data_IF_329661232574
#
_entry.id   IF_329661232574
#
_cell.length_a   1.000
_cell.length_b   1.000
_cell.length_c   1.000
_cell.angle_alpha   90.00
_cell.angle_beta   90.00
_cell.angle_gamma   90.00
#
_symmetry.space_group_name_H-M   'P 1'
#
loop_
_entity.id
_entity.type
_entity.pdbx_description
1 polymer ?
#
# COMPACT_ATOMS: atom_id res chain seq x y z
N UNK A 1 -7.59 32.43 6.55
CA UNK A 1 -7.31 33.78 5.78
C UNK A 1 -7.05 33.87 4.97
N UNK A 2 -5.56 33.29 4.33
CA UNK A 2 -5.40 33.40 3.00
C UNK A 2 -6.41 33.03 1.77
N UNK A 3 -7.17 31.83 1.83
CA UNK A 3 -7.85 31.36 1.18
C UNK A 3 -9.06 31.98 1.05
N UNK A 4 -9.68 32.58 2.35
CA UNK A 4 -10.83 33.63 2.24
C UNK A 4 -10.64 34.69 1.07
N UNK A 5 -9.23 35.28 1.49
CA UNK A 5 -9.15 36.69 1.00
C UNK A 5 -9.17 36.20 -0.77
N UNK A 6 -8.43 35.00 -1.18
CA UNK A 6 -8.66 34.61 -2.65
C UNK A 6 -9.78 34.44 -3.03
N UNK A 7 -10.70 34.10 -2.40
CA UNK A 7 -11.85 33.45 -3.00
C UNK A 7 -13.10 33.81 -2.42
N UNK A 8 -13.00 35.38 -1.45
CA UNK A 8 -13.97 36.23 -1.57
C UNK A 8 -15.11 36.11 -0.48
N UNK A 9 -15.02 34.13 0.41
CA UNK A 9 -15.95 34.21 1.09
C UNK A 9 -15.50 34.64 2.56
N UNK A 10 -16.80 34.69 3.45
CA UNK A 10 -16.12 34.88 4.43
C UNK A 10 -15.65 33.89 5.41
N UNK A 11 -14.33 34.15 6.16
CA UNK A 11 -13.21 33.73 7.18
C UNK A 11 -14.17 33.10 7.68
N UNK A 12 -14.95 33.29 8.81
CA UNK A 12 -15.67 32.60 9.84
C UNK A 12 -16.63 31.17 9.22
N UNK A 13 -17.58 31.80 8.03
CA UNK A 13 -17.96 30.60 7.47
C UNK A 13 -17.07 29.64 6.85
N UNK A 14 -16.23 30.10 6.10
CA UNK A 14 -15.47 29.12 5.41
C UNK A 14 -14.86 28.19 6.66
N UNK A 15 -14.47 28.45 7.46
CA UNK A 15 -13.58 27.87 8.72
C UNK A 15 -14.39 26.38 9.11
N UNK A 16 -15.72 27.03 9.29
CA UNK A 16 -17.23 25.65 10.09
C UNK A 16 -16.69 24.88 8.76
N UNK A 17 -17.14 25.09 7.43
CA UNK A 17 -17.15 24.25 6.56
C UNK A 17 -15.84 23.55 5.94
N UNK A 18 -14.66 24.05 6.61
CA UNK A 18 -13.25 23.30 6.10
C UNK A 18 -13.25 22.24 7.44
N UNK A 19 -14.03 22.32 8.25
CA UNK A 19 -14.17 21.59 9.92
C UNK A 19 -14.75 20.52 9.25
N UNK A 20 -15.99 20.81 8.77
CA UNK A 20 -17.03 20.24 8.58
C UNK A 20 -16.05 18.93 7.08
N UNK A 21 -16.02 19.58 6.51
CA UNK A 21 -14.77 18.94 5.40
C UNK A 21 -14.01 17.76 6.16
N UNK A 22 -12.86 18.48 6.66
CA UNK A 22 -11.91 17.58 7.54
C UNK A 22 -12.90 16.17 8.68
N UNK A 23 -14.00 16.63 9.26
CA UNK A 23 -14.84 15.66 9.88
C UNK A 23 -15.16 14.41 9.03
N UNK A 24 -15.38 14.72 7.93
CA UNK A 24 -15.66 13.94 6.53
C UNK A 24 -14.79 13.00 5.95
N UNK A 25 -13.37 13.68 6.35
CA UNK A 25 -12.05 12.88 5.64
C UNK A 25 -11.92 13.44 4.66
N UNK A 26 -12.25 14.74 4.10
CA UNK A 26 -11.84 15.15 2.73
C UNK A 26 -11.00 16.30 2.85
N UNK A 27 -10.60 16.84 3.95
CA UNK A 27 -9.11 17.23 3.44
C UNK A 27 -8.56 17.27 5.06
N UNK A 28 -7.17 17.41 5.33
CA UNK A 28 -6.50 17.24 6.18
C UNK A 28 -6.64 18.39 7.38
N UNK A 29 -6.61 18.19 8.83
CA UNK A 29 -6.25 19.32 9.48
C UNK A 29 -4.82 19.30 10.31
N UNK A 30 -3.86 20.34 10.46
CA UNK A 30 -3.03 20.42 10.93
C UNK A 30 -2.57 22.01 11.88
N UNK A 31 -1.73 21.47 13.31
CA UNK A 31 -1.65 23.03 13.56
C UNK A 31 -0.29 23.44 12.68
N UNK A 32 -0.27 25.15 12.96
CA UNK A 32 0.17 25.36 11.74
C UNK A 32 1.12 26.36 13.32
N UNK A 33 2.02 27.62 13.42
CA UNK A 33 2.61 28.83 14.03
C UNK A 33 1.47 29.53 13.90
N UNK A 34 0.98 30.05 12.53
CA UNK A 34 -0.02 30.58 12.37
C UNK A 34 -1.67 29.86 13.60
N UNK A 35 -1.79 28.73 14.17
CA UNK A 35 -3.42 28.26 14.35
C UNK A 35 -3.64 27.01 13.39
N UNK A 36 -4.99 27.06 13.26
CA UNK A 36 -5.16 25.58 12.11
C UNK A 36 -5.69 25.70 10.94
N UNK A 37 -4.85 24.89 10.31
CA UNK A 37 -4.18 24.58 8.90
C UNK A 37 -5.04 23.50 8.49
N UNK A 38 -5.70 23.89 7.26
CA UNK A 38 -6.33 22.78 6.27
C UNK A 38 -5.14 22.58 4.92
N UNK A 39 -5.48 21.38 4.75
CA UNK A 39 -4.60 21.18 3.65
C UNK A 39 -5.27 19.81 2.76
N UNK A 40 -5.43 20.20 1.29
CA UNK A 40 -6.02 18.74 0.37
C UNK A 40 -5.27 17.39 0.61
N UNK A 41 -6.09 16.31 0.88
CA UNK A 41 -6.05 15.00 0.40
C UNK A 41 -5.67 14.49 -0.69
N UNK A 42 -4.79 13.84 -1.06
CA UNK A 42 -4.66 13.26 -2.19
C UNK A 42 -5.68 12.52 -2.29
N UNK A 43 -6.35 11.45 -3.60
CA UNK A 43 -7.27 10.41 -3.46
C UNK A 43 -7.01 9.34 -2.26
N UNK A 44 -5.78 8.68 -3.52
CA UNK A 44 -5.34 7.45 -2.55
C UNK A 44 -4.16 7.83 -2.70
N UNK A 45 -3.52 7.25 -1.23
CA UNK A 45 -3.95 7.58 0.61
C UNK A 45 -4.67 8.74 0.67
N UNK A 46 -5.53 8.41 1.30
CA UNK A 46 -6.22 9.85 1.29
C UNK A 46 -7.83 9.74 2.08
N UNK A 47 -8.14 10.67 0.27
CA UNK A 47 -9.55 10.82 0.66
C UNK A 47 -10.66 9.67 0.92
N UNK A 48 -10.06 8.41 -0.13
CA UNK A 48 -10.77 7.33 -0.47
C UNK A 48 -10.78 6.14 0.66
N UNK A 49 -9.72 6.11 1.86
CA UNK A 49 -9.26 5.50 2.85
C UNK A 49 -10.18 6.26 4.55
N UNK A 50 -10.49 7.56 3.90
CA UNK A 50 -10.98 7.94 4.79
C UNK A 50 -12.61 7.68 5.06
N UNK A 51 -13.09 7.55 4.10
CA UNK A 51 -14.45 6.84 3.88
C UNK A 51 -14.83 5.15 4.29
N UNK A 52 -13.76 4.78 4.80
CA UNK A 52 -14.39 3.31 5.29
C UNK A 52 -15.12 3.21 6.34
N UNK A 53 -15.31 4.44 7.06
CA UNK A 53 -16.36 4.43 7.72
C UNK A 53 -17.58 4.45 7.72
N UNK A 54 -18.11 5.04 6.33
CA UNK A 54 -19.05 5.42 5.94
C UNK A 54 -19.57 5.17 4.77
N UNK A 55 -18.55 3.93 4.07
CA UNK A 55 -18.18 3.47 3.00
C UNK A 55 -19.91 2.53 2.64
N UNK A 56 -21.28 3.05 2.24
CA UNK A 56 -22.32 2.29 1.69
C UNK A 56 -22.11 1.76 0.02
N UNK A 57 -22.99 1.19 -0.19
CA UNK A 57 -23.48 0.99 -1.52
C UNK A 57 -23.41 1.88 -2.61
N UNK A 58 -24.11 3.15 -2.31
CA UNK A 58 -24.12 3.97 -3.66
C UNK A 58 -22.16 4.53 -3.91
N UNK A 59 -21.47 4.75 -2.51
CA UNK A 59 -20.88 5.58 -2.85
C UNK A 59 -19.29 3.99 -3.14
N UNK A 60 -19.73 3.04 -3.04
CA UNK A 60 -18.64 2.04 -3.37
C UNK A 60 -19.08 2.10 -4.95
N UNK A 61 -20.22 2.41 -5.22
CA UNK A 61 -20.64 2.20 -6.92
C UNK A 61 -19.88 3.40 -7.72
N UNK A 62 -19.96 4.59 -6.99
CA UNK A 62 -19.41 5.65 -7.31
C UNK A 62 -17.89 5.65 -7.63
N UNK A 63 -17.33 4.64 -6.60
CA UNK A 63 -15.85 4.99 -6.61
C UNK A 63 -15.23 3.85 -7.66
N UNK A 64 -16.19 2.85 -7.94
CA UNK A 64 -16.15 2.02 -8.77
C UNK A 64 -16.28 2.80 -9.93
N UNK A 65 -17.03 3.47 -10.75
CA UNK A 65 -16.96 4.64 -12.06
C UNK A 65 -16.23 4.99 -11.87
N UNK A 66 -15.85 5.57 -10.95
CA UNK A 66 -14.32 6.50 -11.10
C UNK A 66 -12.83 5.98 -11.24
N UNK A 67 -12.80 4.62 -11.08
CA UNK A 67 -11.64 3.75 -11.14
C UNK A 67 -10.67 3.42 -12.49
N UNK A 68 -11.79 3.89 -13.42
CA UNK A 68 -11.09 3.87 -15.13
C UNK A 68 -10.47 5.27 -15.34
N UNK A 69 -10.88 6.14 -14.95
CA UNK A 69 -10.56 7.36 -14.57
C UNK A 69 -9.01 7.62 -13.95
N UNK A 70 -9.43 7.03 -12.49
CA UNK A 70 -8.11 7.10 -12.09
C UNK A 70 -7.01 6.26 -12.24
N UNK A 71 -7.25 4.84 -12.61
CA UNK A 71 -6.07 4.02 -13.46
C UNK A 71 -5.30 4.74 -13.86
N UNK A 72 -5.63 5.80 -15.64
CA UNK A 72 -5.04 6.36 -16.10
C UNK A 72 -3.26 7.08 -15.10
N UNK A 73 -4.00 7.28 -14.21
CA UNK A 73 -3.02 7.74 -12.98
C UNK A 73 -1.81 7.00 -12.56
N UNK A 74 -2.49 5.81 -12.23
CA UNK A 74 -1.41 4.57 -11.91
C UNK A 74 0.12 4.56 -12.91
N UNK A 75 -0.44 4.60 -14.16
CA UNK A 75 0.66 4.50 -15.40
C UNK A 75 2.12 5.68 -14.86
N UNK A 76 1.69 7.00 -14.10
CA UNK A 76 2.90 7.95 -14.04
C UNK A 76 3.74 7.75 -12.86
N UNK A 77 4.90 8.13 -12.98
CA UNK A 77 5.67 7.44 -12.57
C UNK A 77 6.46 8.88 -11.39
N UNK A 78 7.18 8.29 -10.44
CA UNK A 78 7.07 7.18 -9.38
C UNK A 78 5.76 7.13 -9.19
N UNK A 79 5.97 5.76 -9.05
CA UNK A 79 4.43 4.83 -8.57
C UNK A 79 3.54 5.64 -7.10
N UNK A 80 2.56 5.22 -7.22
CA UNK A 80 2.09 5.99 -6.02
C UNK A 80 2.12 4.77 -5.05
N UNK A 81 2.53 3.43 -4.87
CA UNK A 81 3.25 2.63 -3.61
C UNK A 81 4.54 1.88 -4.02
N UNK A 82 5.05 1.22 -3.40
CA UNK A 82 6.20 0.40 -3.65
C UNK A 82 5.67 -0.49 -2.57
N UNK A 83 6.68 -1.92 -3.26
CA UNK A 83 5.98 -3.37 -2.90
C UNK A 83 7.23 -3.54 -1.46
N UNK A 84 7.00 -3.94 -0.27
CA UNK A 84 8.17 -4.39 0.67
C UNK A 84 8.35 -5.56 0.89
N UNK A 85 9.17 -6.78 1.09
CA UNK A 85 8.99 -8.15 1.01
C UNK A 85 8.46 -8.56 2.39
N UNK A 86 7.80 -9.64 2.33
CA UNK A 86 7.58 -11.01 3.32
C UNK A 86 9.37 -10.60 4.19
N UNK A 87 9.98 -10.14 5.25
CA UNK A 87 11.00 -10.32 5.31
C UNK A 87 11.48 -11.79 5.70
N UNK A 88 11.00 -12.70 6.01
CA UNK A 88 11.33 -14.02 6.36
C UNK A 88 11.64 -15.11 5.13
N UNK A 89 11.28 -14.20 3.88
CA UNK A 89 11.59 -14.86 2.29
C UNK A 89 13.04 -14.28 1.81
N UNK A 90 13.36 -13.54 2.63
CA UNK A 90 14.74 -13.04 1.58
C UNK A 90 15.89 -13.80 2.22
N UNK A 91 16.63 -14.34 1.45
CA UNK A 91 17.83 -15.67 1.61
C UNK A 91 18.76 -14.94 2.75
N UNK A 92 19.42 -13.56 2.32
CA UNK A 92 20.03 -12.90 2.99
C UNK A 92 19.78 -12.06 3.83
N UNK A 93 19.06 -11.64 5.03
CA UNK A 93 18.17 -10.68 5.78
C UNK A 93 19.43 -9.55 5.91
N UNK A 94 20.62 -9.63 6.13
CA UNK A 94 21.47 -8.32 6.37
C UNK A 94 21.61 -7.20 5.05
N UNK A 95 21.09 -7.88 3.81
CA UNK A 95 20.86 -6.91 2.60
C UNK A 95 19.77 -6.09 2.54
N UNK A 96 18.97 -6.40 3.75
CA UNK A 96 17.59 -5.59 4.05
C UNK A 96 17.60 -4.17 4.69
N UNK A 97 17.55 -2.98 4.09
CA UNK A 97 17.22 -1.77 4.58
C UNK A 97 16.30 -1.58 5.63
N UNK A 98 16.41 -0.98 6.58
CA UNK A 98 15.23 -0.75 7.27
C UNK A 98 13.95 -0.28 6.98
N UNK A 99 13.85 0.86 5.37
CA UNK A 99 13.01 1.44 5.36
C UNK A 99 12.61 0.26 4.10
N UNK A 100 13.12 -0.85 3.98
CA UNK A 100 12.42 -1.76 3.06
C UNK A 100 11.85 -3.08 3.28
N UNK A 101 11.90 -2.75 4.69
CA UNK A 101 11.68 -3.85 6.19
C UNK A 101 10.23 -3.45 6.98
N UNK A 102 9.04 -4.30 6.88
CA UNK A 102 8.15 -4.04 7.60
C UNK A 102 8.36 -3.86 8.75
N UNK A 103 8.62 -5.27 9.24
CA UNK A 103 8.80 -5.14 10.77
C UNK A 103 10.14 -4.08 11.51
N UNK A 104 10.79 -3.30 10.45
CA UNK A 104 11.64 -2.04 10.72
C UNK A 104 10.76 -0.86 10.79
N UNK A 105 9.56 -1.14 9.62
CA UNK A 105 8.86 -0.13 9.99
C UNK A 105 8.39 0.05 10.87
N UNK A 106 7.65 -1.05 11.41
CA UNK A 106 7.01 -1.12 12.81
C UNK A 106 7.40 -0.82 13.83
N UNK A 107 8.79 -1.39 13.99
CA UNK A 107 9.00 -0.57 15.21
C UNK A 107 10.06 0.65 15.37
N UNK A 108 9.64 0.91 14.39
CA UNK A 108 10.24 2.75 14.38
C UNK A 108 9.18 3.44 14.59
N UNK A 109 7.99 2.92 14.92
CA UNK A 109 6.56 3.61 15.56
C UNK A 109 6.33 3.94 16.81
N UNK A 110 5.62 4.52 17.29
CA UNK A 110 5.21 4.48 19.02
C UNK A 110 3.86 4.19 18.99
N UNK A 111 3.02 4.11 17.89
CA UNK A 111 1.01 4.07 18.05
C UNK A 111 0.79 3.22 16.38
N UNK A 112 0.74 2.12 16.73
CA UNK A 112 0.19 1.33 15.65
C UNK A 112 -1.93 0.99 15.87
N UNK A 113 -2.37 1.30 14.57
CA UNK A 113 -3.89 0.81 14.36
C UNK A 113 -3.62 -0.17 13.27
N UNK A 114 -4.96 -0.70 13.47
CA UNK A 114 -5.64 -1.47 12.19
C UNK A 114 -7.38 -0.98 11.83
N UNK A 115 -7.76 -0.91 10.74
CA UNK A 115 -8.67 -0.81 10.29
C UNK A 115 -9.44 -1.61 8.97
N UNK A 116 -10.20 -2.02 8.71
CA UNK A 116 -11.05 -2.54 7.78
C UNK A 116 -10.37 -2.01 6.45
N UNK A 117 -9.91 -3.09 5.21
CA UNK A 117 -9.68 -2.89 3.92
C UNK A 117 -10.77 -1.72 3.00
N UNK A 118 -10.70 -0.66 2.87
CA UNK A 118 -11.56 -0.16 2.33
C UNK A 118 -11.99 -0.89 0.57
N UNK A 119 -10.91 -1.16 -0.05
CA UNK A 119 -10.77 -1.87 -1.28
C UNK A 119 -11.65 -3.29 -1.33
N UNK A 120 -11.55 -4.03 -0.04
CA UNK A 120 -12.21 -5.08 -0.18
C UNK A 120 -13.82 -4.51 0.81
N UNK A 121 -13.90 -3.92 1.46
CA UNK A 121 -15.15 -3.09 1.71
C UNK A 121 -16.26 -2.56 0.66
N UNK A 122 -15.20 -1.77 -0.29
CA UNK A 122 -16.06 -1.17 -1.81
C UNK A 122 -16.48 -2.56 -2.52
N UNK A 123 -15.82 -3.85 -2.79
CA UNK A 123 -15.58 -4.90 -3.31
C UNK A 123 -17.03 -5.59 -2.71
N UNK A 124 -17.04 -5.90 -1.31
CA UNK A 124 -18.03 -6.56 -0.77
C UNK A 124 -19.17 -5.96 -0.97
N UNK A 125 -19.38 -4.36 -0.75
CA UNK A 125 -20.90 -3.61 -1.19
C UNK A 125 -21.17 -4.11 -2.39
N UNK A 126 -20.46 -4.33 -3.68
CA UNK A 126 -20.70 -4.22 -5.08
C UNK A 126 -21.04 -6.25 -5.47
N UNK A 127 -21.02 -6.68 -4.50
CA UNK A 127 -21.33 -8.66 -4.73
C UNK A 127 -19.96 -9.37 -4.59
N UNK A 128 -18.74 -8.26 -4.79
CA UNK A 128 -17.56 -9.18 -5.41
C UNK A 128 -16.29 -9.18 -4.03
N UNK A 129 -17.26 -9.99 -2.84
CA UNK A 129 -16.04 -9.85 -1.75
C UNK A 129 -14.99 -10.82 -2.14
N UNK A 130 -14.03 -10.65 -1.51
CA UNK A 130 -12.90 -12.09 -1.53
C UNK A 130 -12.62 -12.36 -0.02
N UNK A 131 -11.82 -13.54 -0.10
CA UNK A 131 -11.92 -14.37 0.94
C UNK A 131 -10.61 -13.94 1.69
N UNK A 132 -10.32 -12.47 1.56
CA UNK A 132 -8.60 -12.64 2.23
C UNK A 132 -9.45 -11.86 3.37
N UNK A 133 -8.88 -11.39 4.79
CA UNK A 133 -8.46 -11.33 5.51
C UNK A 133 -9.10 -9.32 5.41
N UNK A 134 -10.29 -8.87 5.96
CA UNK A 134 -10.64 -7.62 5.52
C UNK A 134 -9.67 -6.50 6.83
N UNK A 135 -9.73 -6.87 8.22
CA UNK A 135 -9.05 -6.24 9.46
C UNK A 135 -7.35 -6.27 9.19
N UNK A 136 -6.86 -5.57 8.35
CA UNK A 136 -5.32 -5.80 7.81
C UNK A 136 -4.74 -4.42 7.47
N UNK A 137 -5.96 -3.44 7.04
CA UNK A 137 -4.86 -2.15 7.07
C UNK A 137 -4.62 -1.43 7.64
N UNK A 138 -3.38 -1.23 7.98
CA UNK A 138 -2.42 -0.73 9.52
C UNK A 138 -1.90 0.54 8.69
N UNK A 139 -1.80 1.51 10.04
CA UNK A 139 -1.06 2.43 10.09
C UNK A 139 -0.46 3.16 11.23
N UNK A 140 0.11 3.94 11.22
CA UNK A 140 1.43 4.41 12.35
C UNK A 140 2.00 5.31 12.17
N UNK A 141 2.08 6.08 13.88
CA UNK A 141 2.52 6.92 13.83
C UNK A 141 3.28 6.91 15.05
N UNK A 142 4.67 7.92 14.63
CA UNK A 142 5.97 8.22 16.20
C UNK A 142 5.70 9.32 17.10
N UNK A 143 4.12 9.27 16.85
CA UNK A 143 3.73 9.60 18.51
C UNK A 143 2.88 8.82 19.01
N UNK A 144 3.11 8.22 20.45
CA UNK A 144 2.59 7.75 21.59
C UNK A 144 0.69 7.87 21.86
N UNK A 145 -0.09 7.34 21.53
CA UNK A 145 -1.75 6.78 22.01
C UNK A 145 -2.60 7.61 20.90
N UNK A 146 -1.78 7.66 20.00
CA UNK A 146 -2.41 8.79 19.03
C UNK A 146 -4.29 8.01 18.55
N UNK A 147 -4.17 6.60 18.72
CA UNK A 147 -5.39 5.89 17.68
C UNK A 147 -6.13 5.61 19.14
N UNK A 148 -5.82 5.50 20.48
CA UNK A 148 -6.61 4.85 21.61
C UNK A 148 -8.07 5.20 21.72
N UNK A 149 -8.38 6.76 21.49
CA UNK A 149 -9.99 7.16 21.15
C UNK A 149 -10.41 7.21 19.63
N UNK A 150 -9.90 6.51 18.63
CA UNK A 150 -10.08 6.76 17.17
C UNK A 150 -11.36 5.65 16.93
N UNK A 151 -12.68 5.76 16.57
CA UNK A 151 -14.02 5.26 16.20
C UNK A 151 -13.75 4.36 14.94
N UNK A 152 -12.69 4.80 14.37
CA UNK A 152 -12.82 4.03 13.20
C UNK A 152 -11.06 3.31 12.85
N UNK A 153 -10.25 3.11 13.69
CA UNK A 153 -9.19 2.75 13.81
C UNK A 153 -8.74 2.11 14.75
N UNK A 154 -9.15 0.63 15.04
CA UNK A 154 -8.45 -0.05 16.57
C UNK A 154 -7.12 0.19 16.82
N UNK A 155 -6.89 0.43 17.99
CA UNK A 155 -5.40 0.62 18.23
C UNK A 155 -5.28 -0.83 18.57
N UNK A 156 -3.47 -1.03 18.11
CA UNK A 156 -2.95 -1.67 18.37
C UNK A 156 -1.63 -1.68 19.44
N UNK A 157 -1.01 -2.87 20.24
CA UNK A 157 -0.26 -2.79 20.90
C UNK A 157 1.21 -3.15 19.78
N UNK A 158 2.25 -3.05 19.71
CA UNK A 158 3.42 -3.24 18.70
C UNK A 158 3.14 -4.95 18.53
N UNK A 159 3.62 -5.81 19.15
CA UNK A 159 2.88 -6.99 19.01
C UNK A 159 1.97 -7.66 18.42
N UNK A 160 0.62 -7.01 18.25
CA UNK A 160 -0.71 -7.08 17.66
C UNK A 160 -0.47 -6.61 16.29
N UNK A 161 0.44 -5.58 15.91
CA UNK A 161 0.88 -4.99 14.32
C UNK A 161 1.57 -6.13 13.82
N UNK A 162 2.23 -7.09 14.59
CA UNK A 162 3.38 -7.59 14.01
C UNK A 162 2.47 -8.58 13.60
N UNK A 163 1.70 -8.83 14.80
CA UNK A 163 0.64 -10.35 14.50
C UNK A 163 -0.03 -10.11 13.16
N UNK A 164 -0.56 -9.22 12.88
CA UNK A 164 -1.23 -8.26 11.53
C UNK A 164 -0.58 -8.54 10.56
N UNK A 165 0.57 -8.05 10.37
CA UNK A 165 1.55 -8.69 9.13
C UNK A 165 1.94 -9.83 9.06
N UNK A 166 1.83 -10.65 10.44
CA UNK A 166 1.93 -12.08 9.94
C UNK A 166 0.64 -12.75 9.00
N UNK A 167 -0.25 -12.47 9.92
CA UNK A 167 -1.37 -12.86 9.21
C UNK A 167 -1.58 -12.60 7.89
N UNK A 168 -1.25 -11.28 7.72
CA UNK A 168 -1.49 -10.74 6.12
C UNK A 168 -0.84 -11.68 5.09
N UNK A 169 0.51 -12.04 5.66
CA UNK A 169 1.68 -12.53 5.10
C UNK A 169 1.09 -13.86 4.71
N UNK A 170 0.53 -14.92 5.94
CA UNK A 170 0.09 -16.00 5.48
C UNK A 170 -1.42 -16.20 4.81
N UNK A 171 -1.82 -15.29 4.56
CA UNK A 171 -3.45 -14.96 3.43
C UNK A 171 -2.89 -15.02 2.30
N UNK A 172 -1.26 -14.83 2.29
CA UNK A 172 -1.14 -14.33 0.52
C UNK A 172 -1.52 -12.79 0.32
N UNK A 173 -1.50 -11.73 1.38
CA UNK A 173 -1.26 -10.80 1.11
C UNK A 173 -0.03 -9.84 0.53
N UNK A 174 0.05 -8.84 -0.25
CA UNK A 174 1.22 -7.82 -0.95
C UNK A 174 1.59 -7.05 0.51
N UNK A 175 2.24 -6.98 0.72
CA UNK A 175 2.60 -5.70 1.77
C UNK A 175 3.32 -4.46 0.81
N UNK A 176 2.59 -3.31 1.17
CA UNK A 176 3.27 -2.10 0.29
C UNK A 176 2.96 -1.20 1.21
N UNK A 177 4.05 0.23 0.78
CA UNK A 177 4.16 1.21 1.48
C UNK A 177 4.29 2.32 0.86
N UNK A 178 3.57 3.86 1.39
CA UNK A 178 3.91 4.73 0.21
C UNK A 178 5.56 5.02 -0.29
N UNK A 179 5.69 5.20 -1.85
CA UNK A 179 6.58 5.19 -2.39
C UNK A 179 7.91 6.52 -2.16
N UNK A 180 8.43 6.59 -1.02
CA UNK A 180 9.27 7.12 -0.42
C UNK A 180 10.14 6.90 0.57
N UNK A 181 11.22 7.02 0.63
CA UNK A 181 12.35 6.14 1.95
C UNK A 181 11.65 7.00 3.56
N UNK A 182 11.26 8.52 3.99
CA UNK A 182 10.85 8.97 4.87
C UNK A 182 9.47 9.40 4.86
N UNK A 183 8.87 8.88 6.02
CA UNK A 183 7.67 9.56 6.42
C UNK A 183 6.41 8.58 5.98
N UNK A 184 6.45 7.17 5.76
CA UNK A 184 6.19 5.87 5.75
C UNK A 184 4.99 5.95 7.54
N UNK A 185 3.58 5.83 7.06
CA UNK A 185 2.75 5.62 8.58
C UNK A 185 1.94 4.92 7.85
N UNK A 186 1.84 3.73 7.39
CA UNK A 186 0.74 2.81 6.92
C UNK A 186 1.63 1.77 6.19
N UNK A 187 1.06 0.92 6.19
CA UNK A 187 1.16 -0.44 5.15
C UNK A 187 0.18 -1.23 5.04
N UNK A 188 -0.31 -1.08 3.60
CA UNK A 188 -1.32 -1.96 2.83
C UNK A 188 -1.18 -3.52 2.85
N UNK A 189 -1.81 -3.92 2.87
CA UNK A 189 -2.08 -5.46 2.68
C UNK A 189 -2.60 -5.89 1.65
N UNK A 190 -2.43 -5.98 0.43
CA UNK A 190 -3.47 -5.85 -0.99
C UNK A 190 -3.43 -7.00 -1.42
N UNK A 191 -3.96 -7.27 -1.97
CA UNK A 191 -4.32 -8.52 -3.17
C UNK A 191 -4.85 -7.98 -4.60
N UNK A 192 -4.82 -8.58 -5.49
CA UNK A 192 -5.06 -7.73 -7.16
C UNK A 192 -6.82 -7.77 -7.11
N UNK A 193 -7.55 -8.88 -6.27
CA UNK A 193 -8.65 -9.11 -6.75
C UNK A 193 -9.63 -7.75 -6.19
N UNK A 194 -9.23 -6.56 -4.96
CA UNK A 194 -9.65 -6.08 -4.54
C UNK A 194 -9.02 -4.57 -4.52
N UNK A 195 -8.12 -4.08 -4.33
CA UNK A 195 -7.25 -3.07 -4.67
C UNK A 195 -6.87 -2.20 -5.34
N UNK A 196 -7.86 -1.12 -5.68
CA UNK A 196 -7.72 -0.27 -6.43
C UNK A 196 -6.37 -0.08 -7.13
N UNK A 197 -5.23 -0.21 -6.85
CA UNK A 197 -3.89 0.22 -7.31
C UNK A 197 -3.56 -1.60 -7.99
N UNK A 198 -3.42 -2.11 -7.06
CA UNK A 198 -3.20 -3.76 -7.71
C UNK A 198 -3.87 -4.11 -9.02
N UNK A 199 -5.27 -4.02 -8.77
CA UNK A 199 -6.03 -4.06 -10.02
C UNK A 199 -5.62 -3.25 -11.45
N UNK A 200 -5.12 -2.30 -11.23
CA UNK A 200 -4.52 -1.57 -12.65
C UNK A 200 -3.84 -2.73 -12.84
N UNK A 201 -3.18 -3.61 -12.64
CA UNK A 201 -2.26 -4.72 -13.45
C UNK A 201 -2.91 -5.57 -13.95
N UNK A 202 -4.29 -6.05 -13.80
CA UNK A 202 -5.43 -7.42 -13.76
C UNK A 202 -6.35 -6.48 -14.70
N UNK A 203 -6.49 -5.48 -14.81
CA UNK A 203 -7.70 -4.95 -15.36
C UNK A 203 -7.65 -4.15 -16.22
N UNK A 204 -6.74 -3.07 -16.07
CA UNK A 204 -6.27 -1.98 -16.99
C UNK A 204 -4.88 -2.28 -17.71
N UNK A 205 -4.46 -3.83 -17.93
CA UNK A 205 -3.07 -3.75 -18.39
C UNK A 205 -1.58 -2.80 -17.76
N UNK A 206 -1.69 -2.16 -17.11
CA UNK A 206 -0.76 -1.27 -16.26
C UNK A 206 0.31 -1.64 -15.91
N UNK A 207 1.44 -2.42 -16.90
CA UNK A 207 2.47 -2.99 -16.37
C UNK A 207 3.42 -1.96 -15.18
N UNK A 208 3.59 -3.08 -13.99
CA UNK A 208 4.08 -1.64 -12.91
C UNK A 208 3.56 -0.83 -12.26
N UNK A 209 2.49 -0.99 -12.28
CA UNK A 209 1.52 0.08 -11.50
C UNK A 209 1.93 0.21 -9.65
N UNK A 210 3.11 -0.84 -9.37
CA UNK A 210 3.61 -0.83 -7.90
C UNK A 210 5.06 -0.38 -8.15
N UNK A 211 6.28 -0.02 -7.60
CA UNK A 211 7.68 0.11 -7.27
C UNK A 211 7.55 -1.40 -6.82
N UNK A 212 8.40 -2.48 -7.72
CA UNK A 212 9.23 -3.12 -7.25
C UNK A 212 9.94 -2.94 -6.33
N UNK A 213 10.23 -4.22 -4.74
CA UNK A 213 11.20 -3.93 -4.01
C UNK A 213 12.55 -4.07 -4.80
N UNK A 214 13.41 -3.61 -3.73
CA UNK A 214 15.16 -4.19 -4.09
C UNK A 214 15.15 -5.81 -4.28
N UNK A 215 14.08 -6.51 -4.31
CA UNK A 215 14.56 -8.09 -4.36
C UNK A 215 13.34 -8.27 -5.44
N UNK A 216 14.20 -9.79 -6.17
CA UNK A 216 13.72 -10.68 -6.62
C UNK A 216 13.75 -12.30 -6.41
N UNK A 217 12.50 -13.20 -7.13
CA UNK A 217 12.61 -14.57 -6.50
C UNK A 217 13.75 -15.35 -7.08
N UNK A 218 13.85 -16.10 -6.59
CA UNK A 218 15.48 -16.76 -7.48
C UNK A 218 14.45 -18.37 -6.51
N UNK A 219 14.27 -19.65 -7.70
CA UNK A 219 14.58 -20.96 -7.44
C UNK A 219 15.11 -21.59 -7.13
N UNK A 220 15.72 -22.82 -6.43
CA UNK A 220 16.84 -23.75 -6.45
C UNK A 220 16.30 -24.88 -7.13
N UNK A 221 16.49 -25.28 -8.33
CA UNK A 221 16.82 -26.40 -8.90
C UNK A 221 16.54 -27.58 -8.44
N UNK A 222 17.57 -27.58 -7.53
CA UNK A 222 17.87 -28.99 -7.02
C UNK A 222 16.83 -29.38 -6.26
N UNK A 223 15.96 -28.90 -5.01
CA UNK A 223 14.77 -29.08 -4.07
C UNK A 223 13.43 -28.54 -4.72
N UNK A 224 13.24 -27.96 -5.50
CA UNK A 224 11.72 -27.99 -6.35
C UNK A 224 11.60 -29.15 -6.90
N UNK A 225 10.46 -29.14 -6.45
CA UNK A 225 9.69 -30.39 -6.91
C UNK A 225 8.58 -30.37 -7.75
N UNK A 226 7.97 -28.89 -8.52
CA UNK A 226 6.74 -29.10 -9.31
C UNK A 226 5.86 -29.23 -9.03
N UNK A 227 5.49 -28.84 -7.51
CA UNK A 227 4.16 -28.97 -7.14
C UNK A 227 3.50 -27.86 -7.60
N UNK A 228 3.65 -26.69 -8.26
CA UNK A 228 3.16 -25.52 -8.60
C UNK A 228 1.99 -24.40 -7.37
N UNK A 229 2.42 -24.55 -6.24
CA UNK A 229 1.71 -23.73 -5.33
C UNK A 229 2.11 -22.44 -5.70
N UNK A 230 3.70 -22.16 -5.41
CA UNK A 230 4.25 -20.67 -5.90
C UNK A 230 3.09 -20.19 -7.75
N UNK A 231 2.98 -20.81 -7.79
CA UNK A 231 2.05 -19.80 -9.38
C UNK A 231 1.09 -19.66 -9.01
N UNK A 232 0.15 -20.35 -8.08
CA UNK A 232 -1.03 -20.28 -7.37
C UNK A 232 -1.24 -18.86 -6.53
N UNK A 233 -0.18 -18.76 -5.78
CA UNK A 233 0.48 -18.30 -4.68
C UNK A 233 0.82 -16.55 -5.62
N UNK A 234 1.10 -16.57 -6.64
CA UNK A 234 1.77 -15.26 -7.45
C UNK A 234 0.62 -14.32 -7.58
N UNK A 235 0.05 -13.49 -7.06
CA UNK A 235 -0.72 -12.54 -7.54
C UNK A 235 -0.42 -11.36 -9.01
N UNK A 236 1.33 -11.42 -9.20
CA UNK A 236 1.57 -10.85 -10.61
C UNK A 236 1.79 -11.57 -11.52
N UNK A 237 1.02 -13.26 -11.81
CA UNK A 237 1.99 -13.71 -12.76
C UNK A 237 3.00 -14.29 -13.31
N UNK A 238 4.12 -14.08 -12.69
CA UNK A 238 5.48 -13.83 -12.36
C UNK A 238 6.48 -15.23 -12.04
N UNK A 239 5.30 -16.24 -12.20
CA UNK A 239 6.23 -17.64 -12.29
C UNK A 239 5.20 -18.61 -12.88
N UNK A 240 6.12 -19.64 -13.94
CA UNK A 240 5.61 -20.51 -15.02
C UNK A 240 6.51 -21.61 -14.36
N UNK A 241 5.94 -23.03 -15.39
CA UNK A 241 6.80 -24.10 -15.38
C UNK A 241 7.33 -23.98 -16.41
N UNK A 242 9.15 -24.75 -16.30
CA UNK A 242 9.24 -25.26 -17.35
C UNK A 242 9.81 -26.58 -17.66
N UNK A 243 8.72 -27.60 -17.88
CA UNK A 243 8.96 -28.54 -17.46
C UNK A 243 8.63 -28.93 -15.53
N UNK A 244 9.12 -29.58 -15.08
CA UNK A 244 9.17 -29.77 -13.59
C UNK A 244 9.67 -28.74 -12.62
N UNK A 245 10.15 -27.37 -12.99
CA UNK A 245 10.53 -26.20 -12.63
C UNK A 245 9.93 -25.23 -12.55
N UNK A 246 9.55 -24.14 -11.38
CA UNK A 246 9.32 -23.01 -11.23
C UNK A 246 10.20 -22.04 -11.83
N UNK A 247 9.91 -21.29 -12.99
CA UNK A 247 11.00 -20.44 -13.88
C UNK A 247 10.22 -19.07 -13.07
N UNK A 248 11.25 -18.23 -12.99
CA UNK A 248 10.63 -16.23 -12.59
C UNK A 248 11.04 -15.45 -13.73
N UNK A 249 9.74 -14.80 -14.60
CA UNK A 249 9.56 -13.72 -14.54
C UNK A 249 10.08 -12.46 -14.25
N UNK A 250 11.65 -11.97 -14.06
CA UNK A 250 11.90 -11.16 -13.36
C UNK A 250 11.26 -9.62 -13.24
N UNK A 251 10.85 -9.65 -14.56
CA UNK A 251 10.07 -8.57 -14.93
C UNK A 251 8.73 -7.96 -14.33
N UNK A 252 8.00 -9.17 -14.11
CA UNK A 252 7.02 -9.01 -13.63
C UNK A 252 7.15 -8.95 -11.95
N UNK A 253 7.91 -9.92 -11.45
CA UNK A 253 8.34 -10.19 -10.20
C UNK A 253 8.46 -8.83 -9.49
N UNK A 254 7.47 -8.63 -8.59
CA UNK A 254 7.71 -7.50 -7.75
C UNK A 254 8.32 -7.49 -6.21
N UNK A 255 8.77 -9.00 -5.97
CA UNK A 255 9.80 -9.71 -4.98
C UNK A 255 8.84 -9.10 -3.76
N UNK A 256 7.82 -9.73 -4.04
CA UNK A 256 7.08 -9.47 -2.53
C UNK A 256 7.34 -10.20 -1.59
N UNK A 257 7.04 -12.04 -1.85
CA UNK A 257 8.04 -12.71 -1.27
C UNK A 257 6.95 -13.73 -0.90
N UNK A 258 5.55 -13.63 -1.83
CA UNK A 258 4.44 -14.38 -1.03
C UNK A 258 3.91 -15.82 -1.47
N UNK A 259 5.12 -15.52 -2.78
CA UNK A 259 4.96 -17.36 -3.09
C UNK A 259 6.19 -18.12 -2.65
N UNK A 260 7.26 -17.48 -1.66
CA UNK A 260 8.22 -17.80 -0.83
C UNK A 260 7.31 -19.32 0.47
N UNK A 261 6.42 -18.06 0.82
CA UNK A 261 5.77 -18.56 2.07
C UNK A 261 4.84 -19.75 1.50
N UNK A 262 4.91 -19.83 0.27
CA UNK A 262 3.99 -21.13 -0.53
C UNK A 262 4.68 -22.39 -0.33
N UNK A 263 6.17 -22.36 -0.91
CA UNK A 263 6.76 -23.34 -0.80
C UNK A 263 6.92 -24.24 -0.12
N UNK A 264 6.33 -25.26 0.12
CA UNK A 264 6.86 -26.40 0.85
C UNK A 264 8.25 -27.08 1.17
N UNK A 265 8.59 -27.12 0.01
CA UNK A 265 10.48 -27.42 -0.05
C UNK A 265 11.46 -26.39 0.22
N UNK A 266 10.77 -24.82 0.12
CA UNK A 266 11.98 -23.67 0.50
C UNK A 266 12.36 -23.86 -0.69
N UNK A 267 11.92 -24.56 -1.84
CA UNK A 267 13.69 -24.20 -3.07
C UNK A 267 12.88 -22.54 -3.21
N UNK A 268 11.77 -21.81 -2.94
CA UNK A 268 12.20 -20.64 -3.53
C UNK A 268 12.32 -19.68 -2.36
N UNK A 269 13.40 -18.05 -2.68
CA UNK A 269 13.69 -17.34 -1.57
C UNK A 269 14.24 -15.96 -2.48
N UNK A 270 13.83 -14.63 -1.92
CA UNK A 270 14.17 -13.36 -2.53
C UNK A 270 16.07 -13.35 -2.07
N UNK A 271 15.80 -12.79 -3.48
CA UNK A 271 17.67 -12.44 -3.49
C UNK A 271 17.90 -11.15 -3.39
N UNK A 272 18.32 -10.16 -3.17
CA UNK A 272 18.71 -8.83 -3.90
C UNK A 272 18.73 -8.28 -4.73
N UNK A 273 18.07 -7.78 -5.99
CA UNK A 273 18.80 -7.35 -7.44
C UNK A 273 19.81 -6.98 -7.73
N UNK A 274 20.57 -6.64 -8.31
CA UNK A 274 21.80 -5.64 -8.81
C UNK A 274 21.54 -4.61 -8.24
N UNK A 275 22.20 -3.81 -8.18
CA UNK A 275 21.78 -2.16 -7.50
C UNK A 275 22.01 -1.36 -9.14
N UNK A 276 22.11 -1.84 -10.19
CA UNK A 276 21.74 -1.71 -11.71
C UNK A 276 20.31 -1.10 -11.69
N UNK A 277 19.70 -2.31 -11.11
CA UNK A 277 18.20 -3.09 -11.56
C UNK A 277 17.22 -2.20 -10.60
N UNK A 278 17.93 -1.94 -9.56
CA UNK A 278 17.28 -1.24 -8.02
C UNK A 278 16.95 0.26 -8.48
N UNK A 279 15.27 0.80 -8.71
CA UNK A 279 15.10 1.78 -8.60
C UNK A 279 15.28 2.77 -7.64
N UNK A 280 15.80 4.18 -7.81
CA UNK A 280 15.73 5.15 -6.91
C UNK A 280 14.56 5.19 -6.02
N UNK A 281 14.33 5.09 -5.10
CA UNK A 281 13.15 5.48 -4.22
C UNK A 281 13.15 7.17 -3.87
N UNK A 282 12.37 8.09 -3.82
CA UNK A 282 12.55 9.41 -3.78
C UNK A 282 12.77 9.66 -2.13
N UNK A 283 13.34 9.98 -1.74
CA UNK A 283 13.96 10.66 -0.02
C UNK A 283 12.60 10.71 0.66
N UNK A 284 11.68 11.84 0.03
CA UNK A 284 10.22 12.81 0.78
C UNK A 284 9.16 12.27 -0.29
N UNK A 285 7.96 12.54 0.64
CA UNK A 285 6.50 12.57 -0.15
C UNK A 285 6.91 13.53 -0.65
N UNK A 286 7.35 14.63 -0.71
CA UNK A 286 6.98 16.08 -1.32
C UNK A 286 8.40 16.09 -2.78
N UNK A 287 9.32 15.18 -2.53
CA UNK A 287 10.10 15.05 -3.83
C UNK A 287 9.09 13.51 -4.96
N UNK A 288 8.73 12.91 -3.91
CA UNK A 288 7.74 11.79 -5.01
C UNK A 288 6.66 12.67 -5.55
N UNK A 289 5.89 13.79 -4.92
CA UNK A 289 5.17 14.48 -5.00
C UNK A 289 5.38 15.25 -6.42
N UNK A 290 6.59 16.05 -6.47
CA UNK A 290 7.45 17.18 -7.89
C UNK A 290 7.88 15.76 -8.61
N UNK A 291 7.96 14.97 -8.62
CA UNK A 291 8.69 13.91 -9.76
C UNK A 291 7.47 13.82 -10.44
N UNK A 292 6.16 13.49 -9.21
CA UNK A 292 4.74 13.05 -10.77
C UNK A 292 4.51 14.25 -11.02
N UNK A 293 4.48 15.32 -10.09
CA UNK A 293 3.81 16.58 -11.37
C UNK A 293 5.04 16.39 -12.44
N UNK A 294 5.96 16.85 -12.46
CA UNK A 294 6.82 17.28 -13.72
C UNK A 294 6.52 15.97 -14.54
N UNK A 295 6.26 14.55 -14.26
CA UNK A 295 5.96 13.44 -15.14
C UNK A 295 4.47 13.69 -15.78
N UNK A 296 3.80 14.66 -15.13
CA UNK A 296 2.76 14.78 -15.73
C UNK A 296 2.48 16.11 -16.49
N UNK A 297 3.60 16.89 -16.59
CA UNK A 297 3.65 18.43 -17.21
C UNK A 297 3.39 19.23 -16.58
N UNK A 298 3.44 19.30 -15.48
CA UNK A 298 2.50 20.00 -14.02
C UNK A 298 3.46 20.91 -13.40
#
# INVERSE_FOLDING_TARGET
>A
DEFAARTGVDAAGLRDQLKVMSRRGLIETGKKDSGLGFKSLPFVVGIYEMQVGTMDAELARLFEDYFEQFGQTLSVKPQVHRVIPVNETVRNPMEVRPFESASEIVNAMQSWGVLDCICRKQKALLGQACEHPIDVCMIMDSRPNVYEKNPVIRALTQHEAMGTLRRAAEAGLVHSVSNSVEGTYYICNCCTCSCGILRGMAELGIANVVASSAFVNQVDEVICNGCEDCIASCQFNALTMDGLLATVDAVRCTGCGVCVLACSTGALGLARRPESEVKPIPQTHAEWGNQRATARGL
#
